data_IF_051757812754
#
_entry.id   IF_051757812754
#
_cell.length_a   1.000
_cell.length_b   1.000
_cell.length_c   1.000
_cell.angle_alpha   90.00
_cell.angle_beta   90.00
_cell.angle_gamma   90.00
#
_symmetry.space_group_name_H-M   'P 1'
#
loop_
_entity.id
_entity.type
_entity.pdbx_description
1 polymer ?
#
# COMPACT_ATOMS: atom_id res chain seq x y z
N UNK A 1 -17.42 -9.36 -1.21
CA UNK A 1 -16.90 -8.14 -1.87
C UNK A 1 -15.47 -9.05 -3.05
N UNK A 2 -15.85 -9.50 -3.82
CA UNK A 2 -14.87 -9.45 -5.29
C UNK A 2 -13.58 -8.42 -5.07
N UNK A 3 -12.48 -8.88 -4.43
CA UNK A 3 -10.90 -8.24 -4.90
C UNK A 3 -11.02 -8.55 -6.56
N UNK A 4 -10.97 -6.71 -6.64
CA UNK A 4 -10.59 -7.04 -8.51
C UNK A 4 -8.82 -7.32 -8.55
N UNK A 5 -8.48 -8.10 -8.81
CA UNK A 5 -7.01 -9.28 -9.16
C UNK A 5 -7.05 -8.80 -10.25
N UNK A 6 -5.76 -8.42 -10.57
CA UNK A 6 -4.89 -8.23 -11.49
C UNK A 6 -4.66 -10.00 -12.21
N UNK A 7 -4.24 -10.10 -13.89
CA UNK A 7 -4.45 -11.06 -14.64
C UNK A 7 -2.81 -12.20 -14.20
N UNK A 8 -2.33 -11.50 -13.28
CA UNK A 8 -1.06 -12.34 -12.71
C UNK A 8 -1.72 -13.47 -11.45
N UNK A 9 -2.19 -11.92 -10.57
CA UNK A 9 -3.02 -12.95 -9.58
C UNK A 9 -3.55 -13.80 -10.00
N UNK A 10 -4.72 -13.68 -10.95
CA UNK A 10 -5.63 -14.36 -10.95
C UNK A 10 -4.90 -16.23 -11.48
N UNK A 11 -3.89 -15.92 -12.22
CA UNK A 11 -3.39 -16.85 -12.64
C UNK A 11 -2.19 -17.88 -11.53
N UNK A 12 -1.73 -16.86 -10.78
CA UNK A 12 -1.16 -17.52 -10.03
C UNK A 12 -2.29 -18.22 -8.88
N UNK A 13 -3.55 -18.06 -8.72
CA UNK A 13 -4.93 -18.58 -7.83
C UNK A 13 -4.84 -19.90 -8.41
N UNK A 14 -5.51 -19.51 -10.24
CA UNK A 14 -5.67 -20.76 -11.41
C UNK A 14 -4.73 -21.70 -10.70
N UNK A 15 -3.56 -21.44 -11.61
CA UNK A 15 -2.58 -22.41 -11.36
C UNK A 15 -2.42 -23.45 -12.02
N UNK A 16 -3.31 -22.86 -13.83
CA UNK A 16 -3.39 -24.15 -14.55
C UNK A 16 -2.37 -24.85 -14.93
N UNK A 17 -0.72 -24.53 -14.66
CA UNK A 17 0.05 -25.61 -15.26
C UNK A 17 1.00 -26.06 -14.20
N UNK A 18 0.05 -26.37 -13.17
CA UNK A 18 0.20 -27.06 -11.83
C UNK A 18 2.01 -26.92 -11.14
N UNK A 19 2.10 -24.98 -11.48
CA UNK A 19 3.27 -24.64 -11.29
C UNK A 19 3.87 -25.45 -9.85
N UNK A 20 5.14 -25.48 -9.15
CA UNK A 20 5.73 -25.81 -8.42
C UNK A 20 5.80 -24.72 -7.25
N UNK A 21 6.14 -25.06 -5.93
CA UNK A 21 6.09 -24.02 -4.57
C UNK A 21 7.02 -22.81 -5.09
N UNK A 22 8.52 -23.21 -5.71
CA UNK A 22 9.53 -22.15 -5.95
C UNK A 22 9.17 -20.76 -7.32
N UNK A 23 8.27 -21.65 -7.92
CA UNK A 23 7.98 -20.99 -9.23
C UNK A 23 6.43 -19.95 -8.77
N UNK A 24 5.94 -20.68 -7.81
CA UNK A 24 4.30 -19.84 -7.12
C UNK A 24 4.71 -18.15 -6.58
N UNK A 25 6.19 -18.97 -5.55
CA UNK A 25 6.66 -17.87 -4.83
C UNK A 25 7.49 -16.76 -5.71
N UNK A 26 8.04 -16.75 -6.47
CA UNK A 26 8.55 -15.88 -7.80
C UNK A 26 7.33 -15.47 -8.29
N UNK A 27 6.31 -15.85 -8.67
CA UNK A 27 5.47 -15.11 -9.72
C UNK A 27 4.89 -14.20 -8.59
N UNK A 28 4.11 -14.95 -7.39
CA UNK A 28 4.10 -13.72 -6.06
C UNK A 28 4.65 -12.45 -5.98
N UNK A 29 6.19 -12.86 -5.96
CA UNK A 29 7.03 -11.66 -5.79
C UNK A 29 6.61 -10.37 -6.60
N UNK A 30 6.53 -11.09 -8.36
CA UNK A 30 5.98 -10.09 -9.21
C UNK A 30 4.35 -9.20 -8.85
N UNK A 31 4.02 -9.75 -8.32
CA UNK A 31 2.73 -9.26 -8.23
C UNK A 31 2.96 -8.02 -7.26
N UNK A 32 3.97 -7.63 -6.40
CA UNK A 32 4.51 -6.44 -5.78
C UNK A 32 5.03 -6.02 -6.27
N UNK A 33 5.03 -5.77 -7.66
CA UNK A 33 5.94 -4.78 -8.45
C UNK A 33 5.49 -3.25 -8.27
N UNK A 34 6.42 -2.37 -7.71
CA UNK A 34 6.45 -0.97 -7.34
C UNK A 34 6.77 0.07 -9.01
N UNK A 35 5.66 0.41 -9.75
CA UNK A 35 5.83 1.54 -10.57
C UNK A 35 5.96 2.96 -10.31
N UNK A 36 6.64 3.92 -10.59
CA UNK A 36 6.78 5.02 -9.87
C UNK A 36 7.83 6.02 -10.76
N UNK A 37 7.84 7.23 -9.97
CA UNK A 37 8.92 8.44 -10.25
C UNK A 37 9.88 8.30 -8.93
N UNK A 38 10.60 7.98 -9.81
CA UNK A 38 12.55 7.46 -8.63
C UNK A 38 13.41 9.05 -8.51
N UNK A 39 13.86 9.21 -7.91
CA UNK A 39 14.84 10.26 -7.99
C UNK A 39 16.00 9.34 -7.40
N UNK A 40 16.95 9.59 -8.23
CA UNK A 40 18.30 8.68 -7.59
C UNK A 40 19.14 9.96 -6.74
N UNK A 41 19.32 8.67 -5.94
CA UNK A 41 19.94 9.49 -4.30
C UNK A 41 21.24 9.12 -4.51
N UNK A 42 21.83 7.58 -4.63
CA UNK A 42 23.55 7.60 -4.37
C UNK A 42 23.78 6.40 -5.72
N UNK A 43 24.25 6.19 -6.48
CA UNK A 43 25.04 5.33 -7.18
C UNK A 43 26.63 4.82 -6.92
N UNK A 44 26.55 3.20 -6.62
CA UNK A 44 27.48 2.36 -6.06
C UNK A 44 27.75 1.68 -6.98
N UNK A 45 28.85 0.51 -6.93
CA UNK A 45 29.35 -0.66 -8.29
C UNK A 45 28.40 -1.58 -8.45
N UNK A 46 27.58 -1.45 -7.77
CA UNK A 46 26.41 -2.54 -7.95
C UNK A 46 25.17 -2.37 -7.33
N UNK A 47 24.57 -1.38 -6.91
CA UNK A 47 23.52 -0.82 -6.32
C UNK A 47 23.15 0.85 -6.74
N UNK A 48 22.16 1.22 -6.71
CA UNK A 48 20.99 2.66 -7.05
C UNK A 48 20.34 2.72 -5.78
N UNK A 49 20.56 3.95 -4.94
CA UNK A 49 19.64 4.17 -4.10
C UNK A 49 19.00 5.38 -4.71
N UNK A 50 17.07 5.08 -4.41
CA UNK A 50 16.45 5.80 -5.27
C UNK A 50 15.33 5.91 -4.12
N UNK A 51 14.62 7.14 -4.15
CA UNK A 51 13.30 7.33 -3.30
C UNK A 51 12.01 7.41 -4.34
N UNK A 52 11.49 6.75 -4.05
CA UNK A 52 9.94 6.30 -4.80
C UNK A 52 9.52 8.23 -4.12
N UNK A 53 8.88 8.98 -5.50
CA UNK A 53 8.31 10.08 -4.98
C UNK A 53 7.05 10.40 -4.81
N UNK A 54 6.27 9.46 -4.90
CA UNK A 54 4.77 9.28 -4.46
C UNK A 54 4.72 8.77 -3.12
N UNK A 55 5.55 7.56 -2.38
CA UNK A 55 5.64 7.03 -1.30
C UNK A 55 6.42 7.65 -0.09
N UNK A 56 7.48 8.63 -0.66
CA UNK A 56 8.58 8.79 0.04
C UNK A 56 9.46 7.63 0.81
N UNK A 57 9.20 6.90 -0.09
CA UNK A 57 10.07 5.19 0.10
C UNK A 57 11.22 5.25 -0.36
N UNK A 58 12.34 4.50 0.47
CA UNK A 58 13.58 4.65 0.07
C UNK A 58 13.90 2.88 -0.57
N UNK A 59 14.29 3.05 -1.23
CA UNK A 59 14.89 1.50 -1.65
C UNK A 59 16.26 1.69 -2.66
N UNK A 60 16.75 0.17 -2.13
CA UNK A 60 18.60 -0.14 -2.73
C UNK A 60 18.28 -1.45 -3.45
N UNK A 61 17.92 -0.77 -4.67
CA UNK A 61 17.62 -1.87 -5.67
C UNK A 61 19.65 -2.20 -6.33
N UNK A 62 19.58 -3.83 -6.76
CA UNK A 62 20.65 -4.13 -7.14
C UNK A 62 20.50 -3.99 -8.49
N UNK A 63 21.63 -3.43 -8.96
CA UNK A 63 21.64 -3.14 -10.88
C UNK A 63 23.27 -3.22 -10.79
N UNK A 64 23.38 -4.20 -12.01
CA UNK A 64 24.92 -3.93 -12.86
C UNK A 64 25.31 -3.87 -14.04
N UNK A 65 24.22 -3.98 -15.21
CA UNK A 65 23.89 -3.39 -16.42
C UNK A 65 23.98 -2.18 -16.59
N UNK A 66 23.17 -1.30 -15.70
CA UNK A 66 22.44 0.44 -16.47
C UNK A 66 22.74 0.98 -15.19
N UNK A 67 24.31 0.78 -14.27
CA UNK A 67 24.33 1.45 -13.46
C UNK A 67 25.10 3.22 -14.31
N UNK A 68 25.88 3.17 -15.53
CA UNK A 68 26.45 4.31 -16.09
C UNK A 68 25.31 5.11 -16.85
N UNK A 69 23.71 4.94 -16.82
CA UNK A 69 22.95 5.81 -16.77
C UNK A 69 22.40 6.40 -16.16
N UNK A 70 22.56 5.69 -14.86
CA UNK A 70 21.89 6.67 -13.72
C UNK A 70 23.11 7.85 -13.09
N UNK A 71 22.46 9.41 -13.02
CA UNK A 71 23.38 9.93 -12.13
C UNK A 71 22.49 10.88 -10.77
N UNK A 72 23.26 11.35 -9.94
CA UNK A 72 22.76 11.31 -8.86
C UNK A 72 21.44 13.24 -9.03
N UNK A 73 20.73 12.77 -8.17
CA UNK A 73 19.74 13.85 -8.76
C UNK A 73 18.50 13.72 -10.21
N UNK A 74 19.09 12.31 -10.97
CA UNK A 74 18.58 12.10 -11.75
C UNK A 74 16.57 11.34 -11.34
N UNK A 75 15.47 12.09 -12.09
CA UNK A 75 14.63 11.63 -12.18
C UNK A 75 13.78 11.18 -13.17
N UNK A 76 13.57 9.66 -13.13
CA UNK A 76 13.13 9.12 -13.84
C UNK A 76 11.76 8.43 -13.95
N UNK A 77 11.09 7.82 -14.88
CA UNK A 77 9.52 6.60 -14.15
C UNK A 77 10.43 5.42 -14.63
N UNK A 78 9.99 4.53 -13.71
CA UNK A 78 10.41 2.85 -13.54
C UNK A 78 9.69 1.76 -12.86
N UNK A 79 9.97 0.48 -12.91
CA UNK A 79 9.21 -0.13 -12.32
C UNK A 79 10.45 -1.22 -11.70
N UNK A 80 10.04 -1.09 -10.27
CA UNK A 80 11.01 -2.16 -8.86
C UNK A 80 10.25 -3.44 -9.70
N UNK A 81 10.85 -4.36 -9.30
CA UNK A 81 10.14 -6.10 -8.56
C UNK A 81 11.22 -6.57 -7.52
N UNK A 82 10.44 -7.33 -6.83
CA UNK A 82 11.15 -7.56 -5.56
C UNK A 82 11.63 -9.21 -6.14
N UNK A 83 13.04 -9.33 -6.02
CA UNK A 83 13.24 -11.19 -5.78
C UNK A 83 14.66 -11.37 -5.12
N UNK A 84 14.50 -12.31 -5.00
CA UNK A 84 15.48 -12.86 -3.90
C UNK A 84 16.14 -12.12 -3.27
N UNK A 85 15.15 -11.55 -2.49
CA UNK A 85 15.24 -10.66 -1.16
C UNK A 85 15.83 -9.47 -1.59
N UNK A 86 15.96 -8.93 -3.20
CA UNK A 86 16.40 -7.49 -3.16
C UNK A 86 15.50 -6.52 -4.27
N UNK A 87 15.41 -5.49 -4.31
CA UNK A 87 14.68 -4.55 -5.55
C UNK A 87 15.91 -4.79 -6.70
N UNK A 88 14.81 -4.52 -8.35
CA UNK A 88 15.44 -5.05 -9.37
C UNK A 88 14.57 -3.75 -10.08
N UNK A 89 15.54 -3.29 -10.77
CA UNK A 89 14.43 -2.53 -11.67
C UNK A 89 14.45 -3.65 -13.38
N UNK A 90 12.95 -3.46 -13.96
CA UNK A 90 12.98 -3.97 -15.15
C UNK A 90 13.26 -3.51 -16.23
N UNK A 91 14.16 -3.22 -16.58
CA UNK A 91 14.92 -2.06 -17.65
C UNK A 91 13.20 -0.79 -18.01
N UNK A 92 13.63 -0.40 -19.37
CA UNK A 92 12.36 0.47 -19.54
C UNK A 92 13.24 2.05 -18.96
N UNK A 93 13.16 2.45 -18.86
CA UNK A 93 13.43 3.99 -17.71
C UNK A 93 13.00 5.13 -18.90
N UNK A 94 12.52 6.46 -18.92
CA UNK A 94 12.05 7.34 -18.99
C UNK A 94 12.45 7.91 -17.91
N UNK A 95 13.95 8.67 -18.60
CA UNK A 95 14.79 10.14 -17.93
C UNK A 95 13.65 11.12 -17.67
N UNK A 96 13.74 12.05 -16.85
CA UNK A 96 12.95 13.74 -17.34
C UNK A 96 14.13 14.18 -17.23
N UNK A 97 13.95 15.29 -18.08
CA UNK A 97 15.28 16.50 -18.18
C UNK A 97 15.54 17.31 -16.85
N UNK A 98 16.82 17.45 -16.67
CA UNK A 98 16.66 18.30 -15.12
C UNK A 98 15.52 19.54 -14.51
N UNK A 99 15.43 20.25 -16.09
CA UNK A 99 15.36 21.32 -16.18
C UNK A 99 13.39 21.53 -15.70
N UNK A 100 13.16 19.76 -15.81
CA UNK A 100 11.69 19.55 -15.59
C UNK A 100 11.38 19.34 -14.16
N UNK A 101 12.66 18.95 -13.35
CA UNK A 101 12.41 18.07 -12.07
C UNK A 101 11.40 19.48 -10.90
N UNK A 102 11.46 20.57 -10.90
CA UNK A 102 10.70 21.29 -10.63
C UNK A 102 8.83 21.08 -10.55
N UNK A 103 9.35 20.92 -11.54
CA UNK A 103 7.36 20.62 -12.59
C UNK A 103 7.29 19.53 -12.18
N UNK A 104 7.71 18.46 -11.85
CA UNK A 104 7.56 16.81 -11.94
C UNK A 104 7.33 17.12 -10.27
N UNK A 105 8.30 17.45 -9.65
CA UNK A 105 7.96 17.51 -7.93
C UNK A 105 6.40 18.31 -7.62
N UNK A 106 6.14 19.24 -8.55
CA UNK A 106 4.75 19.73 -7.99
C UNK A 106 3.52 18.59 -8.51
N UNK A 107 3.74 18.54 -9.18
CA UNK A 107 2.43 17.59 -9.85
C UNK A 107 2.56 16.19 -8.90
N UNK A 108 3.65 15.27 -8.67
CA UNK A 108 3.67 14.46 -7.53
C UNK A 108 2.82 14.89 -5.88
N UNK A 109 3.43 16.29 -5.86
CA UNK A 109 2.95 17.06 -4.18
C UNK A 109 1.14 17.19 -4.54
N UNK A 110 1.01 17.50 -5.91
CA UNK A 110 -0.62 17.72 -6.05
C UNK A 110 -1.49 16.32 -5.58
N UNK A 111 -0.75 15.09 -6.09
CA UNK A 111 -1.27 14.03 -6.07
C UNK A 111 -1.41 13.62 -4.54
N UNK A 112 -0.14 13.98 -3.96
CA UNK A 112 -0.07 13.81 -2.68
C UNK A 112 -0.72 13.89 -1.35
N UNK A 113 -0.81 15.62 -2.09
CA UNK A 113 -1.78 16.52 -0.83
C UNK A 113 -3.62 15.91 -1.14
N UNK A 114 -4.11 15.05 -2.54
CA UNK A 114 -5.12 14.95 -3.08
C UNK A 114 -5.15 13.34 -1.58
N UNK A 115 -4.51 12.94 -1.50
CA UNK A 115 -4.60 11.40 -0.95
C UNK A 115 -4.05 11.59 0.87
N UNK A 116 -3.52 12.89 0.95
CA UNK A 116 -3.14 12.63 2.48
C UNK A 116 -3.93 12.58 3.42
N UNK A 117 -5.60 13.39 3.42
CA UNK A 117 -7.01 12.85 3.74
C UNK A 117 -7.27 11.22 4.07
N UNK A 118 -7.42 10.71 3.39
CA UNK A 118 -7.60 9.51 2.82
C UNK A 118 -6.82 8.64 3.91
N UNK A 119 -5.20 9.10 3.20
CA UNK A 119 -4.11 8.09 4.41
C UNK A 119 -4.55 8.37 5.87
N UNK A 120 -4.83 10.20 6.51
CA UNK A 120 -4.80 10.14 7.47
C UNK A 120 -6.05 9.46 8.31
N UNK A 121 -7.38 9.53 7.38
CA UNK A 121 -8.05 8.86 8.11
C UNK A 121 -8.14 7.33 8.59
N UNK A 122 -7.39 7.05 7.15
CA UNK A 122 -7.00 4.86 7.40
C UNK A 122 -5.96 5.09 8.68
N UNK A 123 -5.58 6.18 9.16
CA UNK A 123 -4.55 5.58 10.54
C UNK A 123 -5.30 6.07 11.32
N UNK A 124 -6.17 6.83 11.30
CA UNK A 124 -7.28 7.10 12.10
C UNK A 124 -8.22 5.72 12.42
N UNK A 125 -8.54 4.65 11.64
CA UNK A 125 -9.66 3.88 11.63
C UNK A 125 -8.79 2.61 12.15
N UNK A 126 -7.24 2.55 11.64
CA UNK A 126 -6.76 1.55 12.23
C UNK A 126 -6.08 1.66 13.67
N UNK A 127 -5.85 3.14 14.28
CA UNK A 127 -5.63 3.00 15.79
C UNK A 127 -7.02 2.87 16.25
N UNK A 128 -8.43 2.86 16.11
CA UNK A 128 -9.72 2.66 16.78
C UNK A 128 -9.56 1.19 16.90
N UNK A 129 -9.44 0.49 15.46
CA UNK A 129 -9.25 -0.98 15.16
C UNK A 129 -8.38 -1.69 16.20
N UNK A 130 -7.42 -1.08 16.60
CA UNK A 130 -6.59 -1.38 17.43
C UNK A 130 -7.29 -1.48 19.55
N UNK A 131 -8.10 -0.56 19.83
CA UNK A 131 -8.53 -0.24 20.50
C UNK A 131 -9.77 -0.96 21.21
N UNK A 132 -10.92 -1.39 19.89
CA UNK A 132 -12.06 -2.19 20.46
C UNK A 132 -11.22 -3.62 20.24
N UNK A 133 -10.34 -4.05 19.55
CA UNK A 133 -10.29 -5.39 19.37
C UNK A 133 -9.48 -5.40 21.02
N UNK A 134 -8.95 -4.45 21.84
CA UNK A 134 -8.23 -4.67 22.96
C UNK A 134 -9.37 -4.60 24.24
N UNK A 135 -10.74 -3.65 23.92
CA UNK A 135 -11.41 -3.81 24.64
C UNK A 135 -12.29 -5.00 24.73
N UNK A 136 -12.45 -5.53 23.23
CA UNK A 136 -13.23 -6.81 22.70
C UNK A 136 -12.42 -8.14 23.93
N UNK A 137 -10.90 -8.02 23.72
CA UNK A 137 -10.18 -9.18 24.60
C UNK A 137 -10.48 -9.42 26.21
N UNK A 138 -10.35 -7.91 26.45
CA UNK A 138 -10.91 -7.52 27.78
C UNK A 138 -11.82 -8.34 28.35
N UNK A 139 -13.12 -8.09 27.67
CA UNK A 139 -14.75 -8.02 27.77
C UNK A 139 -14.37 -9.90 27.72
N UNK A 140 -13.98 -10.92 26.84
CA UNK A 140 -13.56 -12.10 26.34
C UNK A 140 -13.11 -12.65 28.25
N UNK A 141 -12.29 -12.20 28.63
CA UNK A 141 -11.35 -12.49 29.40
C UNK A 141 -12.52 -12.60 30.64
N UNK A 142 -13.56 -11.14 30.85
CA UNK A 142 -14.53 -10.83 32.24
C UNK A 142 -15.37 -11.77 32.08
N UNK A 143 -15.90 -12.71 30.98
CA UNK A 143 -17.01 -13.56 30.27
C UNK A 143 -16.58 -14.56 31.14
N UNK A 144 -15.29 -15.30 30.63
CA UNK A 144 -14.41 -16.62 31.22
C UNK A 144 -14.39 -17.08 32.48
N UNK A 145 -14.32 -15.27 33.16
CA UNK A 145 -14.20 -15.55 34.55
C UNK A 145 -15.47 -15.60 35.21
N UNK A 146 -16.34 -14.58 34.67
CA UNK A 146 -17.41 -14.87 35.07
C UNK A 146 -18.31 -16.16 34.96
N UNK A 147 -18.36 -16.95 33.78
CA UNK A 147 -18.41 -18.44 33.79
C UNK A 147 -17.76 -19.25 34.71
N UNK A 148 -16.58 -19.07 35.01
CA UNK A 148 -16.42 -19.89 36.34
C UNK A 148 -15.96 -19.70 37.32
N UNK A 149 -17.22 -18.44 38.16
CA UNK A 149 -17.84 -18.19 39.35
C UNK A 149 -19.37 -18.80 39.17
N UNK A 150 -19.62 -18.58 38.27
CA UNK A 150 -20.99 -19.52 38.22
C UNK A 150 -21.13 -20.82 38.24
N UNK A 151 -20.29 -21.45 37.42
CA UNK A 151 -19.80 -22.97 37.84
C UNK A 151 -19.59 -23.27 39.42
N UNK A 152 -19.14 -22.50 39.76
CA UNK A 152 -18.36 -22.87 41.25
C UNK A 152 -19.15 -22.22 42.50
N UNK A 153 -20.59 -21.69 42.34
CA UNK A 153 -21.58 -21.25 42.86
C UNK A 153 -22.56 -22.00 43.56
N UNK A 154 -23.29 -22.26 44.68
CA UNK A 154 -24.18 -23.45 45.24
C UNK A 154 -25.22 -22.60 45.43
N UNK A 155 -25.28 -21.27 45.26
CA UNK A 155 -26.43 -20.36 45.42
C UNK A 155 -27.41 -20.02 44.64
N UNK A 156 -28.32 -20.48 44.59
CA UNK A 156 -29.57 -19.90 43.25
C UNK A 156 -29.82 -18.71 43.28
N UNK A 157 -29.82 -17.66 43.88
CA UNK A 157 -29.95 -16.31 44.00
C UNK A 157 -28.71 -15.41 43.44
N UNK A 158 -27.37 -15.51 43.87
CA UNK A 158 -26.21 -15.39 43.42
C UNK A 158 -26.17 -15.94 42.08
N UNK A 159 -26.30 -16.84 41.28
CA UNK A 159 -26.56 -17.35 40.06
C UNK A 159 -27.35 -16.82 39.56
N UNK A 160 -28.71 -15.91 39.77
CA UNK A 160 -29.11 -15.53 39.14
C UNK A 160 -28.78 -14.09 38.86
N UNK A 161 -27.88 -13.52 39.80
CA UNK A 161 -27.49 -12.24 39.53
C UNK A 161 -26.38 -12.34 38.70
N UNK A 162 -25.52 -13.01 38.87
CA UNK A 162 -24.08 -13.49 38.09
C UNK A 162 -24.82 -13.71 36.62
N UNK A 163 -25.70 -14.58 36.38
CA UNK A 163 -26.35 -14.48 35.04
C UNK A 163 -26.71 -13.34 34.34
N UNK A 164 -27.51 -12.51 35.14
CA UNK A 164 -28.00 -11.32 34.56
C UNK A 164 -26.94 -11.12 34.50
N UNK A 165 -25.23 -10.50 34.48
CA UNK A 165 -24.63 -9.80 34.86
C UNK A 165 -23.71 -10.39 33.42
N UNK A 166 -23.84 -11.40 33.07
CA UNK A 166 -23.56 -12.42 32.08
C UNK A 166 -23.98 -11.89 30.73
N UNK A 167 -25.62 -11.80 30.74
CA UNK A 167 -26.02 -11.30 29.84
C UNK A 167 -25.42 -10.16 29.02
N UNK A 168 -25.39 -8.97 30.05
CA UNK A 168 -24.85 -7.97 29.59
C UNK A 168 -24.22 -7.82 29.37
N UNK A 169 -23.09 -8.60 30.00
CA UNK A 169 -21.61 -8.56 29.10
C UNK A 169 -21.53 -8.82 27.91
N UNK A 170 -22.00 -10.16 27.42
CA UNK A 170 -22.77 -10.83 26.17
C UNK A 170 -23.09 -9.72 25.42
N UNK A 171 -24.29 -8.60 25.94
CA UNK A 171 -24.44 -7.83 24.44
C UNK A 171 -23.26 -6.42 24.64
N UNK A 172 -22.57 -6.09 25.44
CA UNK A 172 -21.24 -5.55 25.24
C UNK A 172 -20.42 -6.28 24.12
N UNK A 173 -20.05 -7.52 24.63
CA UNK A 173 -19.56 -8.15 23.52
C UNK A 173 -19.71 -8.20 21.98
N UNK A 174 -21.05 -8.49 21.73
CA UNK A 174 -21.72 -8.14 20.54
C UNK A 174 -21.73 -6.31 20.05
N UNK A 175 -21.81 -5.93 20.62
CA UNK A 175 -21.87 -4.65 20.32
C UNK A 175 -20.30 -4.59 19.81
N UNK A 176 -19.30 -4.78 20.75
CA UNK A 176 -17.56 -4.57 19.90
C UNK A 176 -17.64 -5.23 19.01
N UNK A 177 -18.17 -6.79 18.55
CA UNK A 177 -17.70 -7.18 17.67
C UNK A 177 -18.73 -6.65 16.01
N UNK A 178 -19.55 -6.43 16.35
CA UNK A 178 -20.26 -5.19 15.45
C UNK A 178 -19.42 -4.20 15.06
N UNK A 179 -19.05 -3.17 15.84
CA UNK A 179 -18.73 -2.26 15.42
C UNK A 179 -17.27 -2.56 15.04
N UNK A 180 -16.21 -3.58 15.51
CA UNK A 180 -14.82 -3.90 14.72
C UNK A 180 -15.39 -4.25 13.32
N UNK A 181 -16.48 -4.98 12.84
CA UNK A 181 -16.60 -5.60 11.67
C UNK A 181 -16.56 -4.30 10.66
N UNK A 182 -17.56 -3.10 11.34
CA UNK A 182 -18.03 -2.08 10.49
C UNK A 182 -16.88 -1.02 10.33
N UNK A 183 -15.85 -1.00 11.07
CA UNK A 183 -14.68 -0.66 11.33
C UNK A 183 -13.64 -1.43 10.09
N UNK A 184 -13.45 -2.12 9.96
CA UNK A 184 -12.93 -3.07 9.39
C UNK A 184 -12.92 -3.01 7.91
N UNK A 185 -14.50 -3.17 7.77
CA UNK A 185 -15.09 -2.94 6.28
C UNK A 185 -14.76 -1.36 5.67
N UNK A 186 -14.68 -0.34 6.64
CA UNK A 186 -14.25 1.00 6.21
C UNK A 186 -12.78 1.13 5.76
N UNK A 187 -12.82 0.17 6.89
CA UNK A 187 -10.47 0.21 6.59
C UNK A 187 -9.93 -0.05 5.16
N UNK A 188 -10.55 -1.22 4.98
CA UNK A 188 -10.97 -2.37 3.51
C UNK A 188 -11.13 -1.26 2.26
N UNK A 189 -12.35 -0.12 2.27
CA UNK A 189 -12.96 0.46 1.17
C UNK A 189 -11.98 1.53 1.44
N UNK A 190 -11.10 1.95 2.03
CA UNK A 190 -10.31 3.50 1.72
C UNK A 190 -9.02 3.00 1.69
N UNK A 191 -8.53 1.77 2.10
CA UNK A 191 -7.01 1.61 1.81
C UNK A 191 -7.29 1.04 0.14
N UNK A 192 -8.24 -0.06 -0.15
CA UNK A 192 -8.30 -0.77 -1.35
C UNK A 192 -8.59 0.27 -2.42
N UNK A 193 -10.36 1.00 -2.41
CA UNK A 193 -10.72 1.96 -3.41
C UNK A 193 -10.57 2.78 -3.25
N UNK A 194 -10.03 3.69 -2.05
CA UNK A 194 -9.59 4.93 -2.65
C UNK A 194 -8.19 5.37 -2.89
N UNK A 195 -7.19 4.92 -1.83
CA UNK A 195 -6.10 4.86 -1.95
C UNK A 195 -5.07 3.61 -2.42
N UNK A 196 -5.39 2.53 -3.03
CA UNK A 196 -5.19 2.23 -4.04
C UNK A 196 -5.51 2.04 -5.30
N UNK A 197 -6.45 2.02 -5.40
CA UNK A 197 -7.48 1.76 -7.33
C UNK A 197 -7.29 3.64 -7.59
N UNK A 198 -7.92 4.10 -6.84
CA UNK A 198 -7.94 5.80 -7.32
C UNK A 198 -7.10 6.37 -7.18
N UNK A 199 -5.65 6.22 -6.19
CA UNK A 199 -4.51 6.57 -6.20
C UNK A 199 -3.27 6.16 -7.32
N UNK A 200 -4.17 4.87 -7.39
CA UNK A 200 -2.74 4.66 -8.34
C UNK A 200 -3.17 4.70 -10.11
N UNK A 201 -4.95 5.23 -10.37
CA UNK A 201 -5.17 5.70 -11.39
C UNK A 201 -4.40 7.27 -11.50
N UNK A 202 -4.89 7.78 -10.72
CA UNK A 202 -4.01 9.46 -10.40
C UNK A 202 -1.93 9.28 -10.80
N UNK A 203 -1.75 8.38 -10.31
CA UNK A 203 -0.15 7.92 -10.62
C UNK A 203 0.22 7.86 -11.92
N UNK A 204 -0.80 6.62 -12.08
CA UNK A 204 -0.53 6.22 -13.54
C UNK A 204 -1.15 7.09 -15.06
N UNK A 205 -2.09 8.01 -14.75
CA UNK A 205 -2.43 9.41 -15.46
C UNK A 205 -1.22 10.34 -15.42
N UNK A 206 -0.44 10.67 -14.24
CA UNK A 206 0.66 11.38 -14.27
C UNK A 206 2.04 10.68 -14.90
N UNK A 207 2.02 9.82 -14.81
CA UNK A 207 3.51 8.86 -15.55
C UNK A 207 3.28 8.82 -16.44
N UNK A 208 1.79 8.79 -17.66
CA UNK A 208 1.88 8.45 -18.78
C UNK A 208 1.78 10.08 -19.25
N UNK A 209 1.42 11.14 -18.59
CA UNK A 209 1.41 12.56 -19.18
C UNK A 209 3.06 13.33 -19.21
N UNK A 210 3.33 12.94 -18.18
CA UNK A 210 5.24 12.86 -17.95
C UNK A 210 5.93 11.96 -19.01
N UNK A 211 5.44 10.87 -19.84
CA UNK A 211 5.86 10.21 -20.48
C UNK A 211 5.78 10.56 -21.91
N UNK A 212 4.64 11.12 -22.58
CA UNK A 212 4.20 11.82 -23.37
C UNK A 212 5.03 13.15 -23.68
N UNK A 213 5.01 14.25 -22.37
CA UNK A 213 6.15 15.19 -22.73
C UNK A 213 7.84 15.06 -22.65
N UNK A 214 7.99 13.81 -22.40
CA UNK A 214 9.15 13.50 -22.67
C UNK A 214 9.71 12.98 -24.00
N UNK A 215 8.55 12.43 -24.76
CA UNK A 215 8.84 11.70 -25.80
C UNK A 215 8.17 13.05 -27.31
N UNK A 216 7.49 13.91 -26.62
CA UNK A 216 7.15 15.42 -27.37
C UNK A 216 8.79 16.07 -27.38
N UNK A 217 9.17 16.11 -26.10
CA UNK A 217 10.57 16.78 -26.00
C UNK A 217 11.38 16.09 -27.12
N UNK A 218 11.47 15.09 -26.92
CA UNK A 218 12.97 14.35 -27.64
C UNK A 218 12.77 14.38 -29.10
N UNK A 219 11.35 14.39 -29.71
CA UNK A 219 10.96 14.29 -30.90
C UNK A 219 10.85 15.85 -31.69
N UNK A 220 10.92 17.23 -30.85
CA UNK A 220 10.81 18.44 -31.18
C UNK A 220 11.97 19.18 -30.78
N UNK A 221 12.61 19.97 -32.30
CA UNK A 221 13.75 20.15 -32.33
C UNK A 221 13.76 21.85 -32.10
N UNK A 222 11.95 21.96 -32.17
CA UNK A 222 12.25 23.74 -32.23
C UNK A 222 10.89 23.93 -31.06
N UNK A 223 10.83 23.06 -29.96
CA UNK A 223 9.76 23.53 -28.96
C UNK A 223 10.57 23.64 -27.60
N UNK A 224 10.54 24.68 -26.96
CA UNK A 224 10.97 24.77 -25.67
C UNK A 224 10.91 23.89 -24.51
N UNK A 225 11.71 23.62 -23.73
CA UNK A 225 11.08 22.12 -22.73
C UNK A 225 10.01 22.89 -21.74
N UNK A 226 9.81 24.52 -21.47
CA UNK A 226 9.26 25.50 -21.09
C UNK A 226 7.37 25.35 -21.39
N UNK A 227 7.28 24.84 -22.92
CA UNK A 227 5.79 24.71 -23.39
C UNK A 227 5.62 23.49 -23.54
N UNK A 228 6.15 22.62 -23.19
CA UNK A 228 5.87 21.30 -23.51
C UNK A 228 5.56 20.87 -21.75
N UNK A 229 6.28 21.54 -20.70
CA UNK A 229 6.20 20.74 -19.50
C UNK A 229 5.44 22.06 -18.72
N UNK A 230 4.50 22.05 -19.34
CA UNK A 230 3.46 23.26 -18.53
C UNK A 230 1.79 22.44 -18.41
N UNK A 231 1.39 23.52 -17.18
CA UNK A 231 -0.03 23.18 -17.10
C UNK A 231 -1.66 23.17 -17.95
#
# INVERSE_FOLDING_TARGET
VEKAKTPLETLIEENPEVWDSDKLEIYKSFTKSIQGLFIVKQVKKETVKVINLFADETYLVQEKDSLLIFRKNDIFQGRLIFYQEQFHFTGNFCFHPEKTHKYVKQEVKIINKAQAGDRKDLVRIKKRLLKENKSLKNKKAEIEKLNEKINNTDTENKITKLKQKLSLLNEEKNSFSKAIQELEISAYKLEHDKIRIEGNKQINKLINKLAYMNLKFERSRQIEISDIYKN
#
